data_IF_745990946655
#
_entry.id   IF_745990946655
#
_cell.length_a   1.000
_cell.length_b   1.000
_cell.length_c   1.000
_cell.angle_alpha   90.00
_cell.angle_beta   90.00
_cell.angle_gamma   90.00
#
_symmetry.space_group_name_H-M   'P 1'
#
loop_
_entity.id
_entity.type
_entity.pdbx_description
1 polymer ?
#
# COMPACT_ATOMS: atom_id res chain seq x y z
N UNK A 1 14.18 2.87 -28.90
CA UNK A 1 14.23 1.69 -28.22
C UNK A 1 15.06 0.76 -28.77
N UNK A 2 16.36 0.63 -27.69
CA UNK A 2 17.17 -0.62 -28.38
C UNK A 2 16.57 -2.12 -27.99
N UNK A 3 17.19 -3.05 -28.32
CA UNK A 3 16.91 -4.85 -29.08
C UNK A 3 17.02 -4.95 -27.30
N UNK A 4 17.67 -4.57 -26.41
CA UNK A 4 17.56 -5.19 -24.98
C UNK A 4 16.45 -4.28 -24.51
N UNK A 5 16.12 -2.82 -25.08
CA UNK A 5 15.00 -2.23 -24.16
C UNK A 5 13.37 -3.25 -24.93
N UNK A 6 13.71 -3.43 -25.72
CA UNK A 6 12.27 -4.56 -26.71
C UNK A 6 12.73 -5.58 -25.81
N UNK A 7 13.36 -6.56 -25.85
CA UNK A 7 13.51 -7.76 -24.66
C UNK A 7 12.64 -7.55 -23.60
N UNK A 8 13.69 -6.47 -22.70
CA UNK A 8 12.85 -6.37 -21.45
C UNK A 8 11.52 -6.08 -21.26
N UNK A 9 10.55 -4.92 -22.26
CA UNK A 9 9.45 -4.66 -22.51
C UNK A 9 8.33 -5.88 -22.45
N UNK A 10 9.32 -6.67 -23.92
CA UNK A 10 8.38 -8.16 -24.01
C UNK A 10 8.03 -9.28 -23.38
N UNK A 11 9.00 -9.12 -21.86
CA UNK A 11 9.34 -10.08 -21.18
C UNK A 11 8.14 -9.34 -19.98
N UNK A 12 8.08 -8.59 -19.60
CA UNK A 12 7.07 -7.83 -18.55
C UNK A 12 5.67 -8.06 -18.54
N UNK A 13 5.42 -8.31 -20.14
CA UNK A 13 3.68 -8.86 -20.82
C UNK A 13 3.53 -10.01 -20.12
N UNK A 14 4.09 -11.15 -20.01
CA UNK A 14 3.91 -12.23 -19.86
C UNK A 14 3.52 -12.25 -18.37
N UNK A 15 4.23 -11.87 -17.22
CA UNK A 15 3.94 -11.68 -16.08
C UNK A 15 2.95 -11.46 -15.40
N UNK A 16 2.27 -9.86 -16.50
CA UNK A 16 1.13 -9.18 -16.07
C UNK A 16 -0.02 -10.26 -16.72
N UNK A 17 -0.24 -11.04 -17.96
CA UNK A 17 -0.77 -12.20 -18.35
C UNK A 17 -1.09 -13.29 -17.41
N UNK A 18 -0.33 -13.59 -17.09
CA UNK A 18 0.12 -14.79 -15.59
C UNK A 18 -0.72 -14.42 -14.60
N UNK A 19 -0.97 -12.77 -13.90
CA UNK A 19 -0.82 -12.65 -12.73
C UNK A 19 -2.60 -12.40 -13.45
N UNK A 20 -3.03 -11.48 -13.89
CA UNK A 20 -4.53 -11.92 -14.43
C UNK A 20 -5.28 -13.44 -14.86
N UNK A 21 -4.39 -14.09 -15.47
CA UNK A 21 -4.94 -15.77 -15.45
C UNK A 21 -4.95 -16.37 -14.04
N UNK A 22 -4.27 -15.92 -13.06
CA UNK A 22 -4.81 -17.16 -11.87
C UNK A 22 -5.57 -16.20 -11.60
N UNK A 23 -6.13 -14.92 -11.33
CA UNK A 23 -6.86 -14.31 -10.44
C UNK A 23 -8.09 -14.59 -11.26
N UNK A 24 -8.59 -14.68 -12.70
CA UNK A 24 -9.16 -15.27 -12.91
C UNK A 24 -9.72 -17.09 -12.35
N UNK A 25 -8.46 -17.59 -12.71
CA UNK A 25 -8.54 -18.91 -12.27
C UNK A 25 -9.31 -19.15 -10.98
N UNK A 26 -8.60 -18.75 -9.90
CA UNK A 26 -8.94 -18.82 -8.34
C UNK A 26 -10.14 -17.93 -8.28
N UNK A 27 -10.89 -16.82 -8.59
CA UNK A 27 -11.42 -16.30 -8.62
C UNK A 27 -12.96 -17.36 -9.01
N UNK A 28 -12.84 -18.19 -9.91
CA UNK A 28 -14.03 -18.63 -10.94
C UNK A 28 -14.99 -17.70 -11.49
N UNK A 29 -14.47 -16.57 -11.52
CA UNK A 29 -15.50 -15.37 -12.45
C UNK A 29 -15.44 -15.44 -13.66
N UNK A 30 -16.33 -15.03 -14.34
CA UNK A 30 -16.59 -14.90 -15.76
C UNK A 30 -15.63 -14.00 -16.16
N UNK A 31 -14.57 -14.16 -17.42
CA UNK A 31 -13.83 -13.74 -17.84
C UNK A 31 -14.15 -11.73 -18.09
N UNK A 32 -15.78 -11.75 -18.38
CA UNK A 32 -16.34 -10.53 -18.51
C UNK A 32 -16.67 -10.03 -17.03
N UNK A 33 -16.45 -10.40 -16.21
CA UNK A 33 -17.22 -10.00 -15.04
C UNK A 33 -16.41 -8.74 -14.53
N UNK A 34 -17.04 -7.05 -14.07
CA UNK A 34 -16.31 -6.67 -13.43
C UNK A 34 -15.03 -6.83 -12.66
N UNK A 35 -14.22 -6.13 -12.87
CA UNK A 35 -12.80 -6.20 -11.97
C UNK A 35 -13.04 -6.86 -10.39
N UNK A 36 -14.32 -5.55 -10.02
CA UNK A 36 -14.59 -5.80 -8.30
C UNK A 36 -14.72 -7.04 -7.81
N UNK A 37 -16.22 -7.57 -8.52
CA UNK A 37 -16.39 -9.06 -8.60
C UNK A 37 -15.26 -10.37 -9.35
N UNK A 38 -14.38 -9.74 -9.58
CA UNK A 38 -13.39 -10.71 -9.86
C UNK A 38 -12.85 -11.12 -8.61
N UNK A 39 -12.39 -9.94 -8.34
CA UNK A 39 -11.47 -9.60 -7.04
C UNK A 39 -12.17 -10.50 -5.98
N UNK A 40 -12.97 -9.42 -5.27
CA UNK A 40 -13.95 -9.94 -4.76
C UNK A 40 -14.35 -11.65 -4.77
N UNK A 41 -14.49 -12.31 -5.43
CA UNK A 41 -14.61 -13.72 -5.72
C UNK A 41 -13.13 -14.55 -5.31
N UNK A 42 -12.36 -13.74 -5.48
CA UNK A 42 -10.96 -14.43 -5.29
C UNK A 42 -10.43 -14.07 -3.49
N UNK A 43 -10.70 -12.98 -2.65
CA UNK A 43 -10.98 -12.88 -1.86
C UNK A 43 -11.93 -13.98 -1.20
N UNK A 44 -12.76 -14.33 -1.51
CA UNK A 44 -13.68 -15.64 -0.84
C UNK A 44 -13.76 -16.96 -1.05
N UNK A 45 -12.95 -16.94 -2.07
CA UNK A 45 -12.78 -17.93 -2.81
C UNK A 45 -11.41 -18.54 -2.74
N UNK A 46 -10.72 -18.11 -3.15
CA UNK A 46 -8.88 -18.25 -3.08
C UNK A 46 -8.09 -18.56 -1.97
N UNK A 47 -7.60 -19.80 -1.55
CA UNK A 47 -6.85 -19.90 0.26
C UNK A 47 -5.96 -18.83 -0.09
N UNK A 48 -5.53 -19.03 1.24
CA UNK A 48 -3.84 -18.47 1.73
C UNK A 48 -2.55 -19.11 0.66
N UNK A 49 -3.05 -20.04 0.49
CA UNK A 49 -1.70 -20.92 -0.01
C UNK A 49 -2.12 -21.09 -1.23
N UNK A 50 -2.53 -20.78 -2.03
CA UNK A 50 -2.92 -20.96 -3.80
C UNK A 50 -2.42 -19.88 -4.11
N UNK A 51 -3.17 -18.98 -3.23
CA UNK A 51 -2.78 -17.00 -3.64
C UNK A 51 -1.25 -16.76 -3.96
N UNK A 52 -0.78 -17.49 -2.43
CA UNK A 52 0.72 -17.07 -2.40
C UNK A 52 1.39 -17.61 -2.64
N UNK A 53 1.22 -19.08 -3.12
CA UNK A 53 2.09 -20.03 -4.64
C UNK A 53 1.69 -19.34 -5.72
N UNK A 54 0.83 -19.16 -6.72
CA UNK A 54 0.26 -18.59 -7.87
C UNK A 54 1.33 -17.23 -7.98
N UNK A 55 1.38 -16.09 -6.61
CA UNK A 55 1.92 -15.46 -7.14
C UNK A 55 2.96 -14.79 -7.07
N UNK A 56 4.16 -16.01 -6.08
CA UNK A 56 5.40 -16.20 -5.66
C UNK A 56 5.77 -17.17 -7.04
N UNK A 57 4.79 -17.35 -8.26
CA UNK A 57 5.14 -18.19 -9.34
C UNK A 57 5.67 -17.37 -10.34
N UNK A 58 4.54 -16.20 -10.06
CA UNK A 58 4.51 -15.57 -11.45
C UNK A 58 5.40 -14.20 -10.56
N UNK A 59 5.93 -13.87 -9.50
CA UNK A 59 7.14 -13.30 -9.34
C UNK A 59 9.18 -13.86 -10.17
N UNK A 60 8.50 -15.25 -9.68
CA UNK A 60 9.62 -16.40 -10.45
C UNK A 60 10.28 -15.77 -11.69
N UNK A 61 9.11 -15.27 -12.86
CA UNK A 61 9.08 -15.24 -14.27
C UNK A 61 9.97 -13.90 -14.09
N UNK A 62 9.71 -12.78 -12.91
CA UNK A 62 10.64 -11.34 -13.37
C UNK A 62 11.94 -12.15 -13.02
N UNK A 63 13.17 -11.07 -13.37
CA UNK A 63 14.38 -11.09 -12.80
C UNK A 63 14.28 -10.52 -12.02
N UNK A 64 15.29 -11.07 -10.60
CA UNK A 64 14.88 -10.60 -9.47
C UNK A 64 15.88 -9.42 -9.06
N UNK A 65 16.91 -9.08 -9.80
CA UNK A 65 17.83 -7.96 -9.14
C UNK A 65 17.22 -6.77 -9.92
N UNK A 66 16.42 -6.60 -10.96
CA UNK A 66 16.59 -5.68 -12.50
C UNK A 66 16.42 -3.88 -11.41
N UNK A 67 16.10 -4.07 -9.91
CA UNK A 67 16.70 -2.45 -9.55
C UNK A 67 18.19 -2.31 -9.32
N UNK A 68 18.91 -3.59 -8.87
CA UNK A 68 20.15 -3.01 -8.56
C UNK A 68 20.84 -3.22 -9.38
N UNK A 69 20.75 -4.36 -10.50
CA UNK A 69 21.15 -3.93 -11.83
C UNK A 69 21.19 -2.58 -12.30
N UNK A 70 20.29 -1.94 -12.29
CA UNK A 70 19.95 -0.43 -12.67
C UNK A 70 20.64 0.48 -11.71
N UNK A 71 21.08 -0.19 -10.35
CA UNK A 71 21.71 1.20 -9.62
C UNK A 71 23.13 0.28 -9.99
N UNK A 72 23.30 -0.55 -10.11
CA UNK A 72 25.01 -0.63 -10.56
C UNK A 72 25.65 -0.10 -11.77
N UNK A 73 24.43 0.37 -12.54
CA UNK A 73 25.21 0.72 -14.16
C UNK A 73 24.95 2.29 -13.95
N UNK A 74 24.35 2.71 -12.97
CA UNK A 74 24.25 4.34 -12.42
C UNK A 74 26.03 4.06 -11.79
N UNK A 75 26.28 3.41 -10.96
CA UNK A 75 27.78 3.52 -10.12
C UNK A 75 28.78 3.43 -11.01
N UNK A 76 29.60 4.36 -11.13
CA UNK A 76 31.27 3.94 -11.62
C UNK A 76 32.46 3.41 -10.73
N UNK A 77 31.70 3.25 -9.54
CA UNK A 77 32.39 2.30 -8.60
C UNK A 77 31.55 1.36 -7.09
N UNK A 78 32.04 0.81 -6.30
CA UNK A 78 31.23 0.11 -4.92
C UNK A 78 30.91 1.26 -4.25
N UNK A 79 31.95 2.22 -3.90
CA UNK A 79 31.04 3.43 -3.17
C UNK A 79 30.37 4.07 -3.43
N UNK A 80 30.03 4.54 -4.47
CA UNK A 80 28.95 5.09 -5.59
C UNK A 80 27.93 4.25 -5.24
N UNK A 81 27.94 3.27 -5.93
CA UNK A 81 26.47 1.92 -5.44
C UNK A 81 26.01 2.07 -3.73
N UNK A 82 26.69 2.18 -2.76
CA UNK A 82 26.36 2.18 -1.29
C UNK A 82 25.75 3.43 -1.50
N UNK A 83 26.25 4.72 -2.41
CA UNK A 83 25.91 5.89 -1.54
C UNK A 83 24.34 5.73 -2.29
N UNK A 84 24.43 5.22 -3.56
CA UNK A 84 22.78 5.64 -4.51
C UNK A 84 21.91 4.97 -3.52
N UNK A 85 22.48 3.47 -2.89
CA UNK A 85 21.43 2.72 -2.60
C UNK A 85 21.27 3.15 -0.81
N UNK A 86 22.08 3.69 -0.37
CA UNK A 86 21.89 4.49 0.93
C UNK A 86 20.82 5.36 0.72
N UNK A 87 20.33 6.46 -0.23
CA UNK A 87 19.88 7.70 -0.47
C UNK A 87 18.74 7.24 -1.11
N UNK A 88 18.28 5.78 -2.00
CA UNK A 88 17.18 5.41 -2.39
C UNK A 88 16.28 5.13 -0.77
N UNK A 89 16.97 4.13 -0.25
CA UNK A 89 16.90 3.51 0.88
C UNK A 89 15.84 5.24 2.14
N UNK A 90 16.66 5.58 2.22
CA UNK A 90 16.50 7.05 3.12
C UNK A 90 15.27 7.79 2.73
N UNK A 91 15.34 7.81 1.24
CA UNK A 91 14.19 8.57 0.50
C UNK A 91 12.95 7.55 0.59
N UNK A 92 13.03 6.41 0.23
CA UNK A 92 11.82 5.78 -0.25
C UNK A 92 11.34 5.09 1.44
N UNK A 93 12.15 5.34 2.89
CA UNK A 93 11.50 4.87 3.94
C UNK A 93 10.85 5.71 4.71
N UNK A 94 11.12 7.18 4.19
CA UNK A 94 10.20 8.66 4.96
C UNK A 94 9.33 8.67 4.17
N UNK A 95 9.12 8.72 2.95
CA UNK A 95 8.13 8.53 1.93
C UNK A 95 7.06 7.52 2.54
N UNK A 96 7.25 6.15 2.36
CA UNK A 96 6.56 5.42 3.21
C UNK A 96 6.02 5.82 4.45
N UNK A 97 6.82 6.28 5.24
CA UNK A 97 5.96 6.44 6.37
C UNK A 97 4.81 7.25 6.60
N UNK A 98 5.72 8.48 5.44
CA UNK A 98 4.47 10.10 4.87
C UNK A 98 3.55 9.43 4.05
N UNK A 99 3.74 8.41 3.45
CA UNK A 99 2.50 8.30 2.68
C UNK A 99 1.59 7.21 3.79
N UNK A 100 2.20 6.56 4.48
CA UNK A 100 1.15 5.69 5.33
C UNK A 100 0.16 7.00 6.09
N UNK A 101 0.78 7.84 6.56
CA UNK A 101 0.59 8.59 7.92
C UNK A 101 -0.87 9.69 7.08
N UNK A 102 -0.14 9.92 6.28
CA UNK A 102 -1.38 10.90 5.01
C UNK A 102 -2.29 9.86 4.49
N UNK A 103 -2.64 8.47 4.51
CA UNK A 103 -3.08 7.34 3.39
C UNK A 103 -3.46 7.45 2.17
N UNK A 104 -1.93 8.13 1.62
CA UNK A 104 -1.64 8.27 0.29
C UNK A 104 -2.00 6.75 -0.25
N UNK A 105 -2.52 6.16 -1.28
CA UNK A 105 -2.93 4.57 -2.12
C UNK A 105 -2.59 5.23 -3.57
N UNK A 106 -2.84 4.25 -4.07
CA UNK A 106 -2.49 4.30 -6.03
C UNK A 106 -1.09 4.14 -5.85
N UNK A 107 -0.28 3.91 -5.24
CA UNK A 107 0.97 3.88 -5.29
C UNK A 107 1.99 2.64 -6.48
N UNK A 108 1.27 3.02 -7.58
CA UNK A 108 1.70 1.99 -8.88
C UNK A 108 2.80 2.50 -9.18
N UNK A 109 3.67 2.14 -9.78
CA UNK A 109 5.22 2.02 -10.55
C UNK A 109 5.21 3.80 -11.26
N UNK A 110 4.39 3.75 -12.01
CA UNK A 110 4.27 5.09 -12.48
C UNK A 110 4.63 6.92 -11.47
N UNK A 111 3.94 5.97 -10.17
CA UNK A 111 3.71 6.93 -9.22
C UNK A 111 5.26 7.38 -8.20
N UNK A 112 6.03 6.76 -8.66
CA UNK A 112 7.67 7.32 -8.12
C UNK A 112 8.38 7.40 -9.46
N UNK A 113 9.07 8.19 -9.23
CA UNK A 113 10.30 8.92 -9.67
C UNK A 113 11.90 8.85 -9.41
N UNK A 114 12.64 8.16 -9.55
CA UNK A 114 14.13 8.34 -9.05
C UNK A 114 15.02 8.91 -10.09
N UNK A 115 15.66 9.94 -8.96
CA UNK A 115 16.71 10.62 -9.49
C UNK A 115 17.99 9.83 -9.83
N UNK A 116 18.77 10.09 -11.08
CA UNK A 116 19.45 9.61 -11.50
C UNK A 116 21.17 9.63 -11.10
N UNK A 117 21.04 11.16 -10.53
CA UNK A 117 22.43 11.52 -10.02
C UNK A 117 22.63 11.03 -8.84
N UNK A 118 21.63 10.79 -8.14
CA UNK A 118 21.35 10.89 -6.42
C UNK A 118 20.98 9.21 -5.93
N UNK A 119 20.14 8.78 -6.88
CA UNK A 119 19.48 7.66 -6.03
C UNK A 119 18.44 8.10 -5.55
N UNK A 120 18.01 8.75 -5.26
CA UNK A 120 16.79 9.70 -4.58
C UNK A 120 15.32 8.70 -4.74
N UNK A 121 14.27 9.03 -4.68
CA UNK A 121 13.32 8.29 -4.75
C UNK A 121 12.49 9.69 -4.22
N UNK A 122 11.32 9.80 -5.39
CA UNK A 122 10.68 10.94 -5.02
C UNK A 122 8.95 10.24 -5.60
N UNK A 123 7.77 10.59 -4.92
CA UNK A 123 6.18 10.63 -5.05
C UNK A 123 5.50 11.05 -5.81
N UNK A 124 5.20 10.91 -6.86
CA UNK A 124 4.32 12.24 -7.19
C UNK A 124 2.70 11.57 -7.76
N UNK A 125 1.81 12.55 -8.05
CA UNK A 125 0.23 12.22 -8.04
C UNK A 125 -0.15 11.78 -7.10
N UNK A 126 -1.07 12.98 -6.16
CA UNK A 126 -1.33 12.65 -4.71
C UNK A 126 -2.92 12.49 -5.17
N UNK A 127 -3.38 12.21 -6.15
CA UNK A 127 -5.00 12.15 -6.11
C UNK A 127 -6.19 11.51 -5.31
N UNK A 128 -5.09 10.13 -4.40
CA UNK A 128 -6.18 8.63 -3.52
C UNK A 128 -4.99 9.65 -2.39
N UNK A 129 -5.66 10.48 -1.45
CA UNK A 129 -5.36 11.17 -0.17
C UNK A 129 -6.16 10.19 0.62
N UNK A 130 -5.74 10.27 2.02
CA UNK A 130 -6.43 9.81 3.42
C UNK A 130 -7.88 8.61 3.15
N UNK A 131 -6.67 7.25 2.47
CA UNK A 131 -7.55 6.16 2.37
C UNK A 131 -8.65 6.62 1.00
N UNK A 132 -8.67 6.97 0.63
CA UNK A 132 -9.47 7.30 -0.61
C UNK A 132 -9.27 5.85 -1.38
N UNK A 133 -7.79 5.35 -1.62
CA UNK A 133 -7.95 4.41 -2.20
C UNK A 133 -8.43 2.90 -1.93
N UNK A 134 -8.16 2.51 -0.10
CA UNK A 134 -9.24 1.73 0.26
C UNK A 134 -10.38 1.57 0.53
N UNK A 135 -11.07 3.14 0.51
CA UNK A 135 -12.37 3.33 1.09
C UNK A 135 -13.28 3.50 -0.75
N UNK A 136 -12.51 3.22 -1.62
CA UNK A 136 -13.77 3.88 -2.73
C UNK A 136 -13.23 3.16 -4.19
N UNK A 137 -11.80 2.38 -4.21
CA UNK A 137 -11.84 1.79 -5.20
C UNK A 137 -12.38 0.28 -5.02
N UNK A 138 -13.06 0.18 -6.40
CA UNK A 138 -13.58 -1.40 -6.18
C UNK A 138 -12.95 -2.75 -5.84
N UNK A 139 -11.26 -2.51 -6.17
CA UNK A 139 -10.34 -3.35 -5.66
C UNK A 139 -9.52 -2.51 -5.17
N UNK A 140 -9.80 -2.79 -3.12
CA UNK A 140 -9.13 -1.48 -2.25
C UNK A 140 -7.41 -1.62 -2.36
N UNK A 141 -6.99 -1.07 -1.66
CA UNK A 141 -5.50 -1.11 -1.49
C UNK A 141 -5.39 -1.17 0.11
N UNK A 142 -5.00 -2.45 0.21
CA UNK A 142 -4.71 -2.84 1.54
C UNK A 142 -3.33 -2.95 2.36
N UNK A 143 -2.03 -2.55 1.20
CA UNK A 143 -1.11 -2.38 1.67
C UNK A 143 -1.00 -1.06 2.19
N UNK A 144 -0.24 -0.46 2.95
CA UNK A 144 0.37 0.88 3.62
C UNK A 144 1.07 1.80 3.34
N UNK A 145 1.91 0.90 2.04
CA UNK A 145 2.57 1.72 0.57
C UNK A 145 3.18 0.65 -0.01
N UNK A 146 3.72 0.96 -1.11
CA UNK A 146 4.78 -0.04 -1.79
C UNK A 146 6.27 -0.39 -1.33
N UNK A 147 5.93 -1.61 -0.89
CA UNK A 147 7.54 -2.08 -0.95
C UNK A 147 7.51 -3.74 -1.00
N UNK A 148 7.66 -3.36 -2.56
CA UNK A 148 7.99 -5.00 -3.45
C UNK A 148 9.17 -5.41 -3.49
N UNK A 149 9.13 -6.96 -3.98
CA UNK A 149 10.11 -7.71 -4.09
C UNK A 149 11.71 -7.16 -4.99
N UNK A 150 11.34 -6.38 -5.95
CA UNK A 150 12.38 -5.38 -6.23
C UNK A 150 12.97 -4.57 -5.42
N UNK A 151 12.39 -3.47 -4.80
CA UNK A 151 12.87 -2.68 -3.53
C UNK A 151 13.32 -3.90 -2.33
N UNK A 152 13.53 -4.54 -2.26
CA UNK A 152 14.24 -5.25 -0.99
C UNK A 152 15.62 -6.32 -1.90
N UNK A 153 14.94 -6.46 -2.86
CA UNK A 153 16.48 -6.95 -3.31
C UNK A 153 17.51 -6.02 -3.68
N UNK A 154 17.37 -4.81 -3.90
CA UNK A 154 18.09 -3.74 -3.87
C UNK A 154 18.73 -3.81 -2.49
N UNK A 155 18.32 -4.33 -1.69
CA UNK A 155 18.66 -3.94 0.06
C UNK A 155 19.22 -5.09 -0.12
N UNK A 156 19.59 -6.01 -0.50
CA UNK A 156 19.88 -7.29 -0.34
C UNK A 156 21.65 -7.36 0.05
N UNK A 157 22.11 -7.61 1.12
CA UNK A 157 21.97 -8.97 2.34
C UNK A 157 20.38 -8.69 2.83
N UNK A 158 20.49 -7.59 3.85
CA UNK A 158 19.87 -7.06 4.95
C UNK A 158 18.10 -6.70 4.83
N UNK A 159 17.57 -6.53 3.34
CA UNK A 159 16.21 -6.60 2.80
C UNK A 159 15.87 -4.88 3.92
N UNK A 160 14.57 -4.90 4.38
CA UNK A 160 13.99 -4.74 4.68
C UNK A 160 14.91 -4.23 6.56
N UNK A 161 15.57 -5.17 6.88
CA UNK A 161 16.22 -4.79 8.06
C UNK A 161 17.38 -4.12 8.04
N UNK A 162 17.50 -3.39 9.33
CA UNK A 162 18.69 -2.44 8.70
C UNK A 162 17.98 -0.94 8.52
N UNK A 163 18.82 -0.44 7.46
CA UNK A 163 18.21 1.33 6.98
C UNK A 163 17.16 1.18 6.79
N UNK A 164 16.44 0.84 6.02
CA UNK A 164 14.80 0.98 5.62
C UNK A 164 14.35 1.25 7.48
N UNK A 165 14.24 -0.30 7.82
CA UNK A 165 13.43 0.11 9.27
C UNK A 165 14.03 1.01 10.08
N UNK A 166 14.97 1.24 10.30
CA UNK A 166 15.74 1.97 11.43
C UNK A 166 15.34 3.68 10.61
N UNK A 167 15.00 3.68 9.69
CA UNK A 167 14.71 5.04 9.10
C UNK A 167 13.54 5.46 9.25
N UNK A 168 12.89 3.96 9.11
CA UNK A 168 10.83 4.33 9.32
C UNK A 168 11.17 4.61 10.37
N UNK A 169 11.14 4.25 11.58
CA UNK A 169 11.09 4.21 13.04
C UNK A 169 11.72 5.68 13.73
N UNK A 170 13.17 6.05 12.66
CA UNK A 170 12.96 7.64 13.40
C UNK A 170 12.12 8.54 13.01
N UNK A 171 11.54 8.42 11.49
CA UNK A 171 10.84 9.47 10.75
C UNK A 171 9.38 9.12 11.57
N UNK A 172 8.74 7.66 12.31
CA UNK A 172 7.60 7.72 12.92
C UNK A 172 7.44 8.48 14.29
N UNK A 173 8.72 8.24 14.75
CA UNK A 173 8.77 8.52 16.13
C UNK A 173 8.89 10.25 16.51
N UNK A 174 9.56 11.17 14.69
CA UNK A 174 9.72 12.32 14.89
C UNK A 174 7.89 12.91 14.50
N UNK A 175 7.12 12.03 13.87
CA UNK A 175 5.84 12.92 13.56
C UNK A 175 5.06 12.12 15.13
N UNK A 176 5.34 11.06 15.50
CA UNK A 176 4.67 11.00 16.55
C UNK A 176 5.11 12.08 17.66
N UNK A 177 6.23 12.57 17.82
CA UNK A 177 6.17 13.84 18.60
C UNK A 177 5.69 15.05 18.68
N UNK A 178 5.02 15.53 18.06
CA UNK A 178 4.42 16.65 18.03
C UNK A 178 3.26 16.34 16.79
N UNK A 179 2.42 15.80 17.21
CA UNK A 179 0.84 15.15 16.19
C UNK A 179 0.13 16.25 15.93
N UNK A 180 0.23 17.15 16.78
CA UNK A 180 -0.88 18.19 16.57
C UNK A 180 -0.68 19.26 15.72
N UNK A 181 0.86 19.23 15.36
CA UNK A 181 1.22 20.07 14.51
C UNK A 181 0.67 19.69 12.92
N UNK A 182 0.96 18.49 12.98
CA UNK A 182 0.41 18.02 11.52
C UNK A 182 -0.98 17.40 11.53
N UNK A 183 -1.98 17.10 12.53
CA UNK A 183 -3.20 17.30 12.55
C UNK A 183 -4.26 18.33 12.25
N UNK A 184 -3.65 19.61 12.78
CA UNK A 184 -3.96 20.94 12.59
C UNK A 184 -3.54 21.28 10.96
N UNK A 185 -2.84 20.79 10.52
CA UNK A 185 -2.16 21.20 8.97
C UNK A 185 -3.03 20.54 8.43
N UNK A 186 -3.25 19.25 8.26
CA UNK A 186 -4.11 18.41 7.37
C UNK A 186 -5.65 18.81 7.76
N UNK A 187 -5.91 19.23 9.05
CA UNK A 187 -7.53 19.86 9.29
C UNK A 187 -8.19 20.56 8.41
N UNK A 188 -6.68 21.65 8.32
CA UNK A 188 -6.82 23.12 7.15
C UNK A 188 -7.10 22.17 5.84
N UNK A 189 -6.47 22.05 5.30
CA UNK A 189 -6.22 21.12 4.16
C UNK A 189 -7.14 20.62 3.48
N UNK A 190 -7.74 19.85 4.95
CA UNK A 190 -9.38 18.67 4.23
C UNK A 190 -10.17 19.71 4.11
N UNK A 191 -10.56 20.61 4.79
CA UNK A 191 -11.61 21.77 4.96
C UNK A 191 -11.36 22.51 3.79
N UNK A 192 -10.81 22.43 2.73
CA UNK A 192 -10.53 23.74 1.88
C UNK A 192 -11.55 23.06 0.38
N UNK A 193 -12.43 24.16 -0.03
CA UNK A 193 -13.65 23.49 -0.88
C UNK A 193 -13.42 23.17 -2.19
N UNK A 194 -11.67 23.22 -2.36
CA UNK A 194 -11.25 22.65 -3.95
C UNK A 194 -11.41 21.23 -3.80
N UNK A 195 -10.90 20.64 -2.91
CA UNK A 195 -10.88 18.95 -3.19
C UNK A 195 -11.96 18.39 -3.55
N UNK A 196 -12.25 17.61 -4.09
CA UNK A 196 -13.31 16.24 -4.71
C UNK A 196 -14.41 16.11 -3.01
N UNK A 197 -13.97 15.94 -1.93
CA UNK A 197 -14.50 15.01 -0.86
C UNK A 197 -16.19 15.39 -0.88
N UNK A 198 -16.33 16.66 -1.24
CA UNK A 198 -18.22 17.17 -1.29
C UNK A 198 -18.49 15.23 -2.35
N UNK A 199 -18.30 15.25 -2.95
CA UNK A 199 -18.37 14.27 -4.60
C UNK A 199 -18.40 13.06 -3.33
N UNK A 200 -17.54 12.71 -2.84
CA UNK A 200 -17.06 11.25 -1.62
C UNK A 200 -17.98 11.35 -1.08
N UNK A 201 -18.25 12.48 -0.36
CA UNK A 201 -19.31 12.79 0.58
C UNK A 201 -20.13 12.19 0.80
N UNK A 202 -21.04 12.56 -0.55
CA UNK A 202 -22.32 12.67 -1.17
C UNK A 202 -22.78 11.09 -1.76
N UNK A 203 -21.49 10.81 -2.42
CA UNK A 203 -21.84 9.14 -2.58
C UNK A 203 -21.93 8.13 -1.39
N UNK A 204 -21.31 8.58 -0.19
CA UNK A 204 -21.53 7.47 0.88
C UNK A 204 -22.81 7.59 1.56
N UNK A 205 -23.21 8.91 1.57
CA UNK A 205 -24.23 9.14 2.20
C UNK A 205 -25.92 8.28 1.31
N UNK A 206 -25.67 8.45 0.17
CA UNK A 206 -26.54 7.49 -0.78
C UNK A 206 -26.32 6.23 -0.56
N UNK A 207 -25.23 5.36 -0.21
CA UNK A 207 -24.82 4.25 -0.09
C UNK A 207 -25.32 4.12 1.73
N UNK A 208 -26.11 4.79 2.50
CA UNK A 208 -26.31 4.29 4.04
C UNK A 208 -25.57 3.99 4.99
N UNK A 209 -23.49 5.16 4.39
CA UNK A 209 -22.63 4.18 4.61
C UNK A 209 -22.28 5.38 6.20
N UNK A 210 -23.55 6.11 6.33
CA UNK A 210 -22.81 7.29 7.47
C UNK A 210 -23.55 6.31 9.06
N UNK A 211 -22.90 6.68 9.79
CA UNK A 211 -23.02 6.55 11.27
C UNK A 211 -24.70 7.24 12.21
N UNK A 212 -25.33 6.10 13.03
CA UNK A 212 -26.51 6.83 13.49
C UNK A 212 -26.26 8.14 14.41
N UNK A 213 -24.70 8.77 14.54
CA UNK A 213 -24.50 9.70 15.56
C UNK A 213 -23.87 10.93 14.60
N UNK A 214 -23.91 10.87 13.37
CA UNK A 214 -23.52 12.34 12.30
C UNK A 214 -25.32 12.87 11.90
N UNK A 215 -24.56 14.06 11.97
CA UNK A 215 -25.76 14.70 11.84
C UNK A 215 -26.26 14.74 10.10
N UNK A 216 -27.10 13.82 9.84
CA UNK A 216 -27.16 13.60 7.83
C UNK A 216 -27.15 14.96 7.06
N UNK A 217 -27.51 15.94 7.54
CA UNK A 217 -27.49 17.20 7.08
C UNK A 217 -25.81 17.70 7.01
N UNK A 218 -24.87 17.35 7.94
CA UNK A 218 -23.48 17.86 7.69
C UNK A 218 -22.44 17.06 7.09
N UNK A 219 -22.29 18.03 6.26
CA UNK A 219 -21.42 17.10 5.02
C UNK A 219 -20.05 16.90 5.19
N UNK A 220 -19.83 17.92 6.62
CA UNK A 220 -18.40 17.98 7.36
C UNK A 220 -17.94 17.25 8.22
N UNK A 221 -18.94 15.50 8.36
CA UNK A 221 -18.46 14.73 8.94
C UNK A 221 -17.36 14.02 8.71
N UNK A 222 -17.17 13.93 7.06
CA UNK A 222 -16.17 12.91 6.07
C UNK A 222 -14.78 13.38 6.31
N UNK A 223 -14.42 15.19 6.32
CA UNK A 223 -13.15 15.48 6.90
C UNK A 223 -12.67 15.12 8.08
N UNK A 224 -13.59 15.30 9.25
CA UNK A 224 -13.43 14.57 10.71
C UNK A 224 -13.35 13.24 11.01
N UNK A 225 -13.80 12.64 10.03
CA UNK A 225 -13.55 11.45 10.12
C UNK A 225 -12.00 10.97 9.39
N UNK A 226 -11.53 11.51 8.60
CA UNK A 226 -9.90 11.23 7.60
C UNK A 226 -9.44 11.72 8.60
N UNK A 227 -9.14 12.79 9.60
CA UNK A 227 -8.38 13.56 10.06
C UNK A 227 -8.42 12.40 11.72
N UNK A 228 -9.73 11.65 11.91
CA UNK A 228 -9.25 10.89 13.33
C UNK A 228 -8.74 9.52 12.70
N UNK A 229 -8.92 9.18 11.71
CA UNK A 229 -7.76 8.07 10.93
C UNK A 229 -6.35 8.48 11.02
N UNK A 230 -6.35 9.65 10.72
CA UNK A 230 -4.15 10.24 10.95
C UNK A 230 -3.88 10.19 12.45
N UNK A 231 -4.71 10.26 12.99
CA UNK A 231 -5.04 10.88 14.58
C UNK A 231 -4.74 9.19 14.92
N UNK A 232 -5.11 8.29 15.06
CA UNK A 232 -5.21 6.83 15.18
C UNK A 232 -3.54 6.34 14.94
N UNK A 233 -3.23 6.82 13.75
CA UNK A 233 -2.08 5.76 13.08
C UNK A 233 -1.28 6.97 14.06
N UNK A 234 -1.17 8.01 14.64
CA UNK A 234 -0.08 9.26 15.23
C UNK A 234 0.05 8.19 16.64
N UNK A 235 -1.08 8.08 16.82
CA UNK A 235 -1.54 7.07 18.69
C UNK A 235 -0.93 5.78 18.45
N UNK A 236 -0.55 5.18 17.57
CA UNK A 236 -0.07 3.49 17.68
C UNK A 236 -0.98 2.54 17.64
N UNK A 237 -2.06 3.17 16.79
CA UNK A 237 -2.67 1.88 16.39
C UNK A 237 -2.67 1.20 15.33
N UNK A 238 -2.86 -0.01 15.58
CA UNK A 238 -2.02 -1.30 14.91
C UNK A 238 -2.63 -1.05 13.11
N UNK A 239 -1.72 -1.10 12.48
CA UNK A 239 -2.29 -1.14 10.65
C UNK A 239 -3.14 -1.42 10.25
N UNK A 240 -3.50 -2.76 10.72
CA UNK A 240 -4.17 -3.66 10.27
C UNK A 240 -5.92 -3.18 10.89
N UNK A 241 -5.98 -2.42 11.84
CA UNK A 241 -7.04 -1.79 12.63
C UNK A 241 -7.68 -0.68 11.76
N UNK A 242 -6.67 0.20 11.44
CA UNK A 242 -7.18 1.14 10.31
C UNK A 242 -7.99 0.84 9.39
N UNK A 243 -6.95 -0.06 8.52
CA UNK A 243 -7.16 -0.81 7.36
C UNK A 243 -8.72 -1.00 7.43
N UNK A 244 -8.85 -1.90 8.22
CA UNK A 244 -10.35 -2.34 8.08
C UNK A 244 -11.15 -1.42 8.88
N UNK A 245 -11.28 -0.31 9.37
CA UNK A 245 -12.05 0.71 9.93
C UNK A 245 -12.46 1.53 8.30
N UNK A 246 -10.95 1.95 7.33
CA UNK A 246 -11.19 2.42 6.17
C UNK A 246 -12.05 1.61 5.50
N UNK A 247 -12.01 0.11 5.30
CA UNK A 247 -12.85 -0.91 4.47
C UNK A 247 -13.94 -1.34 4.83
N UNK A 248 -14.73 -0.60 6.34
CA UNK A 248 -15.94 -0.65 7.00
C UNK A 248 -16.64 0.47 6.03
N UNK A 249 -16.10 1.89 6.29
CA UNK A 249 -16.87 2.96 5.81
C UNK A 249 -16.86 3.07 3.78
N UNK A 250 -16.04 2.08 3.26
CA UNK A 250 -16.25 1.76 2.18
C UNK A 250 -16.77 0.60 1.45
N UNK A 251 -16.95 -0.46 1.78
CA UNK A 251 -17.28 -1.63 1.75
C UNK A 251 -17.98 -2.69 2.24
N UNK A 252 -18.49 -2.12 3.32
CA UNK A 252 -19.36 -2.86 4.48
C UNK A 252 -20.35 -3.61 4.03
N UNK A 253 -20.92 -3.30 2.88
CA UNK A 253 -22.50 -3.83 2.06
C UNK A 253 -22.09 -4.98 1.28
N UNK A 254 -20.83 -5.01 0.59
CA UNK A 254 -20.17 -5.75 -0.35
C UNK A 254 -20.02 -7.25 0.20
N UNK A 255 -20.79 -8.52 -0.43
CA UNK A 255 -20.66 -10.10 0.12
C UNK A 255 -18.97 -10.33 0.38
N UNK A 256 -18.23 -9.58 0.14
CA UNK A 256 -16.81 -10.24 0.55
C UNK A 256 -15.92 -9.32 1.54
N UNK A 257 -16.91 -8.10 1.91
CA UNK A 257 -15.71 -7.64 2.99
C UNK A 257 -15.56 -8.17 4.31
N UNK A 258 -15.95 -8.90 4.41
CA UNK A 258 -15.36 -10.02 6.18
C UNK A 258 -14.17 -10.78 5.44
N UNK A 259 -13.99 -11.39 3.90
CA UNK A 259 -12.99 -11.94 3.21
C UNK A 259 -11.63 -10.72 3.33
N UNK A 260 -12.49 -9.45 2.92
CA UNK A 260 -11.19 -8.45 2.81
C UNK A 260 -11.05 -7.80 4.23
N UNK A 261 -11.65 -8.21 4.98
CA UNK A 261 -11.25 -7.94 6.44
C UNK A 261 -10.19 -9.05 6.92
N UNK A 262 -10.42 -9.72 7.02
CA UNK A 262 -9.82 -11.86 7.12
C UNK A 262 -7.97 -11.57 6.67
N UNK A 263 -8.58 -11.04 5.47
CA UNK A 263 -7.17 -11.22 4.35
C UNK A 263 -6.15 -9.93 5.09
N UNK A 264 -6.56 -8.98 5.39
CA UNK A 264 -6.07 -7.72 5.99
C UNK A 264 -5.83 -7.65 7.68
N UNK A 265 -6.45 -8.83 8.02
CA UNK A 265 -5.87 -9.25 9.52
C UNK A 265 -4.68 -9.97 9.33
N UNK A 266 -4.47 -10.87 8.49
CA UNK A 266 -3.11 -11.74 8.97
C UNK A 266 -3.59 -12.79 10.06
N UNK A 267 -2.89 -13.69 9.62
CA UNK A 267 -2.53 -15.36 10.88
C UNK A 267 -2.09 -14.49 11.86
N UNK A 268 -2.44 -14.98 13.21
CA UNK A 268 -1.86 -15.23 14.30
C UNK A 268 -0.72 -15.81 14.46
N UNK A 269 -0.38 -17.16 13.87
CA UNK A 269 0.84 -17.71 13.76
C UNK A 269 1.96 -17.59 13.27
N UNK A 270 1.75 -16.15 11.70
CA UNK A 270 2.83 -15.88 10.72
C UNK A 270 2.75 -14.48 10.79
N UNK A 271 1.71 -13.85 10.90
CA UNK A 271 2.26 -12.31 10.57
C UNK A 271 2.39 -11.89 11.95
N UNK A 272 3.25 -10.84 11.82
CA UNK A 272 3.91 -10.08 12.83
C UNK A 272 2.53 -9.27 13.33
N UNK A 273 1.83 -8.33 12.33
CA UNK A 273 0.74 -7.74 12.65
C UNK A 273 -0.64 -8.34 13.39
N UNK A 274 -0.73 -9.78 13.39
CA UNK A 274 -1.73 -10.59 14.09
C UNK A 274 -1.66 -10.84 15.34
N UNK A 275 -0.07 -10.42 15.95
CA UNK A 275 -0.08 -10.97 17.18
C UNK A 275 0.22 -9.67 18.22
N UNK A 276 0.08 -8.61 17.20
CA UNK A 276 0.34 -7.27 18.25
C UNK A 276 -0.96 -7.04 18.67
N UNK A 277 -1.07 -5.54 19.51
CA UNK A 277 -2.44 -5.89 20.03
C UNK A 277 -2.81 -4.35 19.10
N UNK A 278 -4.28 -4.11 19.70
CA UNK A 278 -4.94 -3.39 18.36
C UNK A 278 -4.49 -1.74 18.75
N UNK A 279 -4.22 -1.51 19.59
CA UNK A 279 -3.79 0.27 20.19
C UNK A 279 -2.42 -0.19 21.15
N UNK A 280 -1.78 0.90 21.45
CA UNK A 280 -0.90 1.05 22.12
C UNK A 280 0.54 0.87 21.47
N UNK A 281 0.58 0.64 20.46
CA UNK A 281 1.56 0.23 19.79
C UNK A 281 3.33 1.28 19.89
N UNK A 282 4.38 0.44 20.30
CA UNK A 282 5.53 1.02 20.06
C UNK A 282 5.95 1.82 19.07
N UNK A 283 6.57 2.56 18.25
CA UNK A 283 6.99 2.93 16.93
C UNK A 283 7.85 1.81 16.43
N UNK A 284 8.33 0.94 17.26
CA UNK A 284 9.01 -0.20 16.59
C UNK A 284 8.07 -1.05 16.04
N UNK A 285 7.04 -1.42 17.01
CA UNK A 285 6.07 -2.45 16.50
C UNK A 285 5.28 -2.06 15.68
N UNK A 286 5.00 -0.55 15.35
CA UNK A 286 3.98 -0.25 14.73
C UNK A 286 5.00 -0.45 13.29
N UNK A 287 6.21 -0.08 12.69
CA UNK A 287 6.73 0.14 11.93
C UNK A 287 7.11 -1.71 11.30
N UNK A 288 7.47 -2.45 12.32
CA UNK A 288 7.20 -4.01 12.41
C UNK A 288 5.70 -4.31 11.38
N UNK A 289 4.57 -4.17 12.11
CA UNK A 289 3.34 -4.50 11.50
C UNK A 289 2.86 -3.96 9.75
N UNK A 290 3.46 -2.74 9.77
CA UNK A 290 3.74 -2.01 8.19
C UNK A 290 4.01 -2.71 7.46
N UNK A 291 5.60 -2.55 7.54
CA UNK A 291 6.55 -3.80 7.17
C UNK A 291 5.58 -5.13 6.75
N UNK A 292 5.78 -5.56 7.56
CA UNK A 292 4.89 -7.39 7.11
C UNK A 292 3.53 -7.12 6.37
N UNK A 293 2.70 -5.91 6.69
CA UNK A 293 1.37 -5.80 6.12
C UNK A 293 1.80 -5.40 4.52
N UNK A 294 2.91 -4.64 4.20
CA UNK A 294 3.18 -4.58 3.03
C UNK A 294 3.91 -5.00 1.85
N UNK A 295 4.31 -6.07 2.74
CA UNK A 295 5.24 -7.58 1.89
C UNK A 295 4.36 -8.74 2.02
N UNK A 296 3.20 -8.76 2.75
CA UNK A 296 2.61 -10.07 2.86
C UNK A 296 1.92 -10.57 1.22
N UNK A 297 2.95 -11.87 0.99
CA UNK A 297 1.96 -12.41 -0.46
C UNK A 297 0.75 -12.60 -0.67
N UNK A 298 -0.23 -12.88 0.55
CA UNK A 298 -1.36 -13.05 0.68
C UNK A 298 -2.49 -11.50 0.17
N UNK A 299 -1.90 -10.43 0.55
CA UNK A 299 -2.35 -9.05 0.05
C UNK A 299 -1.68 -9.16 -1.11
N UNK A 300 -0.27 -8.97 -1.41
CA UNK A 300 0.23 -8.45 -2.85
C UNK A 300 -0.43 -9.10 -4.05
N UNK A 301 -0.60 -10.76 -3.87
CA UNK A 301 -1.21 -11.56 -4.77
C UNK A 301 -2.63 -11.42 -5.12
N UNK A 302 -3.45 -10.33 -4.51
CA UNK A 302 -4.99 -9.94 -4.39
C UNK A 302 -4.79 -8.77 -4.92
N UNK A 303 -4.24 -7.84 -5.03
CA UNK A 303 -3.74 -5.87 -5.36
C UNK A 303 -4.50 -6.18 -6.85
N UNK A 304 -4.82 -5.07 -7.17
CA UNK A 304 -4.98 -4.85 -8.83
C UNK A 304 -4.02 -5.21 -9.62
N UNK A 305 -4.48 -6.08 -10.47
CA UNK A 305 -2.97 -6.02 -11.33
C UNK A 305 -2.18 -4.78 -12.07
N UNK A 306 -2.76 -3.83 -12.27
CA UNK A 306 -2.10 -2.37 -12.43
C UNK A 306 -0.88 -2.01 -11.41
N UNK A 307 -1.30 -2.45 -10.15
CA UNK A 307 -0.41 -1.57 -9.33
C UNK A 307 1.11 -2.50 -9.65
N UNK A 308 1.23 -3.93 -10.12
CA UNK A 308 2.39 -4.67 -10.41
C UNK A 308 3.01 -5.27 -9.48
N UNK A 309 2.39 -5.50 -8.58
CA UNK A 309 2.63 -5.99 -7.42
C UNK A 309 4.08 -7.00 -7.15
N UNK A 310 3.79 -7.95 -8.13
CA UNK A 310 4.81 -8.66 -8.29
C UNK A 310 6.36 -8.52 -9.13
N UNK A 311 5.73 -7.06 -9.32
CA UNK A 311 7.45 -6.43 -9.52
C UNK A 311 8.16 -5.89 -8.00
#
# INVERSE_FOLDING_TARGET
>A
MTPREQDVFLHQRQPISDYAGYVHRLSGAAKNDPWGKVYGALYQKGSRTDVTLAFRQVQSKVTWDIMRRGYLQLSSCPEAFLTLRAHFTTTHAALCIAQYILGIGDRHLGNFMIDLESGGMVGIDFGHAFGSATQHLPVPELMPFRLTRQMLNLLLPLKESGLLQSTMVHVLRALRARPNILLNTMDVFIKEPHLDWKNFAAKQMDKGMVGEDDDLDDISWYPREKIKFAARKLQGVNPTHITKAELQLGHKSLPWFKSFCHVAAGDGGKDVRAQKPAEGLSVEDQVACLIDQATDPNILGRTWQGWQSFM
#
